data_IF_255883488945
#
_entry.id   IF_255883488945
#
_cell.length_a   1.000
_cell.length_b   1.000
_cell.length_c   1.000
_cell.angle_alpha   90.00
_cell.angle_beta   90.00
_cell.angle_gamma   90.00
#
_symmetry.space_group_name_H-M   'P 1'
#
loop_
_entity.id
_entity.type
_entity.pdbx_description
1 polymer ?
#
# COMPACT_ATOMS: atom_id res chain seq x y z
N UNK A 1 5.02 -1.20 22.59
CA UNK A 1 4.53 -0.48 20.94
C UNK A 1 5.21 -0.60 19.79
N UNK A 2 4.56 -1.81 19.13
CA UNK A 2 5.09 -2.28 17.71
C UNK A 2 4.98 -0.70 16.65
N UNK A 3 6.44 -0.34 16.72
CA UNK A 3 6.04 1.18 15.54
C UNK A 3 6.03 0.22 14.57
N UNK A 4 4.66 0.53 13.22
CA UNK A 4 4.60 0.45 12.34
C UNK A 4 5.04 1.44 11.60
N UNK A 5 5.88 0.95 10.63
CA UNK A 5 6.38 2.09 9.27
C UNK A 5 5.47 2.58 8.79
N UNK A 6 5.21 3.93 8.28
CA UNK A 6 4.43 4.42 7.18
C UNK A 6 4.49 4.48 5.64
N UNK A 7 5.58 3.20 5.27
CA UNK A 7 6.07 2.60 3.98
C UNK A 7 6.12 1.31 4.21
N UNK A 8 5.54 0.67 3.21
CA UNK A 8 5.31 -0.69 2.84
C UNK A 8 5.70 -0.82 1.67
N UNK A 9 7.28 -1.64 1.40
CA UNK A 9 7.77 -1.83 0.80
C UNK A 9 7.72 -3.40 -0.27
N UNK A 10 6.93 -3.81 -1.13
CA UNK A 10 6.70 -4.82 -1.90
C UNK A 10 7.15 -4.87 -3.32
N UNK A 11 8.29 -4.34 -3.52
CA UNK A 11 9.17 -4.41 -5.02
C UNK A 11 9.78 -6.00 -4.68
N UNK A 12 9.82 -6.45 -5.82
CA UNK A 12 10.64 -8.20 -6.34
C UNK A 12 9.47 -9.08 -5.45
N UNK A 13 8.02 -8.61 -4.94
CA UNK A 13 7.32 -9.72 -4.95
C UNK A 13 6.29 -10.04 -6.03
N UNK A 14 5.94 -11.06 -6.09
CA UNK A 14 4.95 -11.47 -7.11
C UNK A 14 3.48 -11.31 -6.30
N UNK A 15 2.37 -10.82 -7.12
CA UNK A 15 1.19 -10.01 -6.39
C UNK A 15 0.61 -11.56 -5.69
N UNK A 16 0.92 -12.50 -5.58
CA UNK A 16 0.49 -13.44 -4.73
C UNK A 16 0.74 -13.60 -3.46
N UNK A 17 1.98 -12.77 -3.47
CA UNK A 17 3.06 -12.94 -2.18
C UNK A 17 2.81 -11.34 -1.57
N UNK A 18 2.57 -10.50 -2.53
CA UNK A 18 2.45 -9.18 -1.89
C UNK A 18 1.38 -8.83 -1.53
N UNK A 19 -0.31 -9.16 -1.69
CA UNK A 19 -1.48 -8.84 -1.55
C UNK A 19 -1.72 -9.52 0.32
N UNK A 20 -0.96 -10.80 0.61
CA UNK A 20 -1.27 -11.21 2.01
C UNK A 20 -0.23 -10.07 2.66
N UNK A 21 0.86 -9.34 2.44
CA UNK A 21 2.02 -8.58 2.87
C UNK A 21 0.92 -7.37 3.42
N UNK A 22 0.28 -6.67 2.00
CA UNK A 22 -0.42 -5.45 2.29
C UNK A 22 -1.73 -5.67 2.88
N UNK A 23 -2.63 -7.28 3.40
CA UNK A 23 -3.04 -6.93 4.01
C UNK A 23 -3.22 -6.94 5.26
N UNK A 24 -2.20 -7.47 5.73
CA UNK A 24 -1.38 -7.82 7.29
C UNK A 24 -1.10 -5.82 7.66
N UNK A 25 -0.50 -5.62 6.74
CA UNK A 25 0.47 -4.16 7.09
C UNK A 25 -1.10 -2.83 7.10
N UNK A 26 -2.01 -3.07 6.52
CA UNK A 26 -3.68 -2.55 6.53
C UNK A 26 -3.90 -2.58 8.08
N UNK A 27 -3.95 -3.51 8.41
CA UNK A 27 -4.43 -3.95 9.74
C UNK A 27 -3.50 -3.71 10.77
N UNK A 28 -2.47 -3.40 10.27
CA UNK A 28 -1.59 -2.95 11.51
C UNK A 28 -1.61 -1.39 11.36
N UNK A 29 -1.65 -0.65 10.35
CA UNK A 29 -1.48 0.86 10.33
C UNK A 29 -2.62 1.01 10.78
N UNK A 30 -4.21 0.66 10.68
CA UNK A 30 -4.93 0.53 11.23
C UNK A 30 -5.29 0.75 12.83
N UNK A 31 -4.66 -0.29 13.07
CA UNK A 31 -4.68 -0.80 14.53
C UNK A 31 -3.96 0.97 15.36
N UNK A 32 -2.44 0.85 14.58
CA UNK A 32 -1.85 2.00 15.06
C UNK A 32 -2.27 3.14 14.69
N UNK A 33 -3.12 3.79 14.65
CA UNK A 33 -3.60 4.85 13.97
C UNK A 33 -3.20 5.68 13.31
N UNK A 34 -2.18 5.30 12.66
CA UNK A 34 -1.33 6.01 11.65
C UNK A 34 -2.73 6.30 10.64
N UNK A 35 -2.51 8.05 10.37
CA UNK A 35 -3.49 8.78 9.28
C UNK A 35 -3.66 7.91 7.76
N UNK A 36 -2.31 8.12 7.10
CA UNK A 36 -2.16 7.84 5.93
C UNK A 36 -0.60 6.69 5.80
N UNK A 37 -0.35 5.86 4.32
CA UNK A 37 0.96 4.90 4.64
C UNK A 37 0.93 5.00 2.64
N UNK A 38 2.67 4.78 2.64
CA UNK A 38 2.66 4.63 1.65
C UNK A 38 3.05 2.94 1.10
N UNK A 39 2.67 2.66 0.03
CA UNK A 39 2.60 1.26 -0.42
C UNK A 39 3.77 1.62 -2.10
N UNK A 40 5.02 0.82 -1.54
CA UNK A 40 5.96 1.13 -2.68
C UNK A 40 6.10 -0.63 -3.72
N UNK A 41 5.56 -0.23 -4.46
CA UNK A 41 5.36 -1.32 -4.69
C UNK A 41 6.14 -1.94 -6.59
N UNK A 42 6.97 -0.53 -6.82
CA UNK A 42 7.67 -0.38 -8.08
C UNK A 42 6.96 0.35 -9.35
N UNK A 43 7.77 0.81 -10.50
CA UNK A 43 7.16 0.82 -11.78
C UNK A 43 6.43 -0.24 -12.38
N UNK A 44 7.74 -0.94 -12.59
CA UNK A 44 7.39 -2.93 -13.47
C UNK A 44 6.59 -2.66 -14.76
N UNK A 45 5.86 -4.07 -14.83
CA UNK A 45 4.78 -4.10 -15.94
C UNK A 45 3.33 -3.48 -15.06
N UNK A 46 3.33 -2.66 -14.38
CA UNK A 46 2.17 -2.11 -13.41
C UNK A 46 1.35 -3.26 -12.75
N UNK A 47 1.72 -4.52 -12.73
CA UNK A 47 0.83 -5.28 -12.56
C UNK A 47 0.51 -5.75 -10.82
N UNK A 48 1.26 -5.28 -9.81
CA UNK A 48 1.89 -5.23 -8.34
C UNK A 48 1.10 -4.25 -8.26
N UNK A 49 0.97 -2.76 -9.16
CA UNK A 49 0.35 -1.54 -8.95
C UNK A 49 -1.46 -1.78 -9.22
N UNK A 50 -1.53 -2.83 -9.96
CA UNK A 50 -3.02 -2.96 -10.35
C UNK A 50 -3.63 -3.86 -9.26
N UNK A 51 -2.93 -4.67 -8.71
CA UNK A 51 -3.58 -5.68 -7.50
C UNK A 51 -3.68 -5.06 -6.72
N UNK A 52 -2.57 -4.23 -5.99
CA UNK A 52 -2.87 -3.42 -4.64
C UNK A 52 -3.90 -2.68 -4.85
N UNK A 53 -4.22 -1.83 -6.03
CA UNK A 53 -5.09 -0.85 -6.19
C UNK A 53 -6.33 -1.37 -6.03
N UNK A 54 -6.95 -2.87 -7.15
CA UNK A 54 -7.82 -3.28 -6.51
C UNK A 54 -8.17 -3.86 -5.27
N UNK A 55 -6.96 -4.57 -4.56
CA UNK A 55 -7.36 -4.85 -3.01
C UNK A 55 -7.86 -3.82 -2.13
N UNK A 56 -7.31 -2.69 -2.59
CA UNK A 56 -7.80 -1.12 -1.73
C UNK A 56 -8.78 -0.82 -2.04
N UNK A 57 -9.20 -1.04 -3.46
CA UNK A 57 -10.49 -0.44 -3.74
C UNK A 57 -11.65 -1.30 -3.12
N UNK A 58 -12.54 -0.49 -1.93
CA UNK A 58 -13.78 -1.19 -0.96
C UNK A 58 -13.10 -2.14 -0.21
N UNK A 59 -12.01 -1.45 0.38
CA UNK A 59 -11.67 -2.48 1.43
C UNK A 59 -11.86 -1.72 2.61
N UNK A 60 -12.48 -2.49 4.01
CA UNK A 60 -13.00 -1.65 4.91
C UNK A 60 -12.30 -0.73 5.97
N UNK A 61 -11.33 -1.21 5.81
CA UNK A 61 -10.36 0.03 6.84
C UNK A 61 -9.65 0.73 6.10
N UNK A 62 -10.12 1.02 4.49
CA UNK A 62 -9.23 2.04 3.36
C UNK A 62 -10.05 3.03 3.59
N UNK A 63 -9.87 4.37 3.60
CA UNK A 63 -11.09 5.34 3.25
C UNK A 63 -10.76 5.90 1.81
N UNK A 64 -9.89 5.80 1.60
CA UNK A 64 -9.57 6.14 -0.16
C UNK A 64 -7.65 5.57 -0.20
N UNK A 65 -7.84 5.73 -2.01
CA UNK A 65 -6.15 5.27 -2.12
C UNK A 65 -6.01 6.57 -3.10
N UNK A 66 -4.55 6.63 -3.13
CA UNK A 66 -4.21 7.44 -4.86
C UNK A 66 -2.73 7.49 -5.34
N UNK A 67 -2.62 7.31 -6.51
CA UNK A 67 -1.21 7.57 -6.46
C UNK A 67 -0.64 8.41 -5.99
N UNK A 68 0.75 7.96 -6.02
CA UNK A 68 1.64 9.21 -5.55
C UNK A 68 1.98 10.37 -6.45
N UNK A 69 2.35 11.24 -5.86
CA UNK A 69 3.14 12.63 -6.45
C UNK A 69 4.80 11.92 -7.61
N UNK A 70 5.15 12.82 -8.36
CA UNK A 70 6.48 12.80 -8.39
C UNK A 70 7.40 12.78 -7.29
N UNK A 71 7.32 14.04 -7.06
CA UNK A 71 8.21 13.75 -5.24
C UNK A 71 8.03 12.46 -4.77
N UNK A 72 6.99 11.93 -4.22
CA UNK A 72 6.52 10.70 -3.15
C UNK A 72 6.92 8.92 -4.19
N UNK A 73 7.47 9.79 -5.49
CA UNK A 73 7.61 7.70 -6.69
C UNK A 73 6.65 8.01 -7.79
N UNK A 74 5.46 8.69 -7.79
CA UNK A 74 4.71 8.66 -8.95
C UNK A 74 3.78 7.48 -9.19
N UNK A 75 3.63 6.91 -9.76
CA UNK A 75 3.06 5.74 -10.65
C UNK A 75 3.71 4.76 -9.76
N UNK A 76 4.81 4.45 -9.19
CA UNK A 76 5.26 3.32 -8.89
C UNK A 76 4.94 3.25 -7.19
N UNK A 77 3.99 4.59 -6.76
CA UNK A 77 3.90 4.41 -5.19
C UNK A 77 2.33 4.47 -5.39
N UNK A 78 1.56 4.03 -4.14
CA UNK A 78 0.53 4.11 -3.55
C UNK A 78 0.04 4.68 -2.55
N UNK A 79 -0.43 5.57 -2.18
CA UNK A 79 -0.93 6.25 -1.06
C UNK A 79 -1.88 5.79 -0.68
N UNK A 80 -2.23 5.49 0.85
CA UNK A 80 -3.70 4.88 1.25
C UNK A 80 -3.72 5.93 2.51
N UNK A 81 -4.96 5.69 2.49
CA UNK A 81 -5.79 6.72 3.49
C UNK A 81 -6.85 5.68 4.72
N UNK A 82 -6.13 5.67 5.90
CA UNK A 82 -7.50 5.01 7.18
C UNK A 82 -8.45 5.83 7.83
#
# INVERSE_FOLDING_TARGET
KKEVSIELNIIGLRVDEAIPVVERYLNEAALSGIPSATIIHGRGTGRLAKAVREHLSGHPLVKGSRPGTDEEGGEAVTVVYF
#
